data_IF_797422339699
#
_entry.id   IF_797422339699
#
_cell.length_a   1.000
_cell.length_b   1.000
_cell.length_c   1.000
_cell.angle_alpha   90.00
_cell.angle_beta   90.00
_cell.angle_gamma   90.00
#
_symmetry.space_group_name_H-M   'P 1'
#
loop_
_entity.id
_entity.type
_entity.pdbx_description
1 polymer ?
#
# COMPACT_ATOMS: atom_id res chain seq x y z
N UNK A 1 30.85 7.47 -22.39
CA UNK A 1 30.31 6.63 -21.88
C UNK A 1 29.26 7.56 -20.46
N UNK A 2 27.78 7.92 -21.01
CA UNK A 2 26.76 8.56 -20.70
C UNK A 2 26.68 8.23 -19.02
N UNK A 3 26.65 8.98 -18.30
CA UNK A 3 26.76 8.09 -16.63
C UNK A 3 25.54 7.55 -16.54
N UNK A 4 25.55 6.71 -15.43
CA UNK A 4 24.15 5.93 -15.26
C UNK A 4 23.02 6.69 -14.91
N UNK A 5 23.10 7.84 -14.33
CA UNK A 5 21.85 8.49 -13.64
C UNK A 5 21.38 9.28 -14.84
N UNK A 6 22.25 9.74 -15.36
CA UNK A 6 21.62 10.03 -17.16
C UNK A 6 20.89 9.24 -18.18
N UNK A 7 21.10 7.83 -17.81
CA UNK A 7 20.28 6.85 -18.85
C UNK A 7 19.27 6.51 -18.01
N UNK A 8 19.14 6.60 -16.42
CA UNK A 8 18.02 6.46 -16.03
C UNK A 8 16.97 7.60 -16.37
N UNK A 9 17.39 8.60 -16.46
CA UNK A 9 16.61 9.68 -16.49
C UNK A 9 15.79 9.79 -18.04
N UNK A 10 16.86 9.30 -18.96
CA UNK A 10 16.36 9.45 -19.93
C UNK A 10 15.12 8.25 -20.26
N UNK A 11 15.76 7.16 -19.67
CA UNK A 11 14.44 5.92 -19.33
C UNK A 11 13.11 6.22 -19.29
N UNK A 12 13.23 7.28 -17.58
CA UNK A 12 12.25 7.95 -17.19
C UNK A 12 11.16 8.77 -18.13
N UNK A 13 11.96 9.49 -18.54
CA UNK A 13 11.26 10.44 -19.93
C UNK A 13 10.79 10.01 -21.06
N UNK A 14 11.20 8.81 -21.09
CA UNK A 14 10.63 7.94 -22.33
C UNK A 14 9.30 7.26 -21.76
N UNK A 15 9.36 7.04 -20.47
CA UNK A 15 8.04 6.31 -20.30
C UNK A 15 8.44 4.65 -19.76
N UNK A 16 9.57 4.46 -20.01
CA UNK A 16 9.96 3.15 -19.61
C UNK A 16 9.69 2.66 -18.09
N UNK A 17 9.32 1.10 -17.55
CA UNK A 17 9.08 1.27 -16.61
C UNK A 17 10.73 0.48 -16.57
N UNK A 18 10.89 0.41 -14.71
CA UNK A 18 11.91 -0.51 -13.96
C UNK A 18 11.91 -1.19 -13.33
N UNK A 19 12.49 -1.87 -13.78
CA UNK A 19 12.16 -3.52 -13.25
C UNK A 19 13.22 -3.55 -11.63
N UNK A 20 13.19 -4.71 -11.02
CA UNK A 20 14.18 -5.57 -9.77
C UNK A 20 15.69 -5.19 -10.37
N UNK A 21 15.83 -5.75 -11.09
CA UNK A 21 17.30 -5.76 -12.12
C UNK A 21 17.82 -4.90 -12.33
N UNK A 22 17.28 -3.29 -12.99
CA UNK A 22 17.80 -2.86 -13.07
C UNK A 22 18.37 -1.75 -12.20
N UNK A 23 19.52 -1.13 -13.17
CA UNK A 23 20.30 0.10 -12.12
C UNK A 23 19.16 1.04 -11.97
N UNK A 24 19.10 1.55 -10.55
CA UNK A 24 18.18 2.64 -10.03
C UNK A 24 19.08 3.44 -8.92
N UNK A 25 18.80 5.23 -9.32
CA UNK A 25 19.49 5.83 -8.22
C UNK A 25 18.94 4.97 -7.05
N UNK A 26 19.69 5.05 -5.67
CA UNK A 26 19.83 4.85 -3.95
C UNK A 26 18.10 5.74 -3.97
N UNK A 27 18.34 7.15 -3.73
CA UNK A 27 17.36 7.66 -3.24
C UNK A 27 16.00 7.16 -3.99
N UNK A 28 15.50 6.97 -5.29
CA UNK A 28 14.81 6.31 -6.18
C UNK A 28 14.27 4.80 -5.07
N UNK A 29 15.34 4.29 -4.84
CA UNK A 29 14.99 2.78 -4.48
C UNK A 29 14.89 3.19 -3.00
N UNK A 30 15.34 3.64 -2.60
CA UNK A 30 14.74 4.40 -1.06
C UNK A 30 13.34 4.87 -1.03
N UNK A 31 12.83 5.80 -1.48
CA UNK A 31 11.55 6.61 -1.56
C UNK A 31 10.89 5.35 -2.34
N UNK A 32 10.60 4.47 -2.84
CA UNK A 32 10.11 3.70 -3.46
C UNK A 32 9.61 2.50 -2.46
N UNK A 33 10.90 2.33 -1.54
CA UNK A 33 10.83 0.82 -0.72
C UNK A 33 9.57 2.11 0.77
N UNK A 34 10.21 2.80 1.09
CA UNK A 34 9.52 3.97 2.13
C UNK A 34 8.02 4.08 1.22
N UNK A 35 7.67 4.26 0.21
CA UNK A 35 6.50 4.62 -0.20
C UNK A 35 5.09 3.37 -0.25
N UNK A 36 5.84 2.03 -0.74
CA UNK A 36 5.37 0.95 -0.81
C UNK A 36 5.28 -0.03 0.63
N UNK A 37 6.02 0.64 1.48
CA UNK A 37 6.20 -0.21 2.66
C UNK A 37 5.13 0.46 3.23
N UNK A 38 5.10 1.94 3.65
CA UNK A 38 4.20 2.92 3.55
C UNK A 38 2.55 2.06 3.85
N UNK A 39 2.20 1.78 2.44
CA UNK A 39 0.95 1.55 1.38
C UNK A 39 0.59 -0.05 2.14
N UNK A 40 1.71 -0.99 2.42
CA UNK A 40 1.46 -2.09 2.46
C UNK A 40 1.22 -2.33 4.30
N UNK A 41 1.63 -1.23 4.92
CA UNK A 41 1.55 -0.59 6.48
C UNK A 41 0.15 -0.42 6.63
N UNK A 42 -0.45 0.48 5.88
CA UNK A 42 -2.17 1.02 5.44
C UNK A 42 -3.10 -0.12 5.55
N UNK A 43 -2.73 -1.24 4.73
CA UNK A 43 -3.37 -2.26 3.96
C UNK A 43 -3.34 -3.24 5.67
N UNK A 44 -2.48 -3.42 6.47
CA UNK A 44 -2.54 -3.74 7.75
C UNK A 44 -3.14 -3.24 8.72
N UNK A 45 -2.83 -1.75 8.97
CA UNK A 45 -3.40 -1.07 10.22
C UNK A 45 -5.14 -0.98 9.44
N UNK A 46 -5.27 -0.38 8.37
CA UNK A 46 -6.61 -0.10 8.10
C UNK A 46 -7.97 -1.71 8.06
N UNK A 47 -7.29 -3.20 8.64
CA UNK A 47 -8.28 -3.85 8.72
C UNK A 47 -8.48 -3.41 10.69
N UNK A 48 -8.05 -3.03 11.18
CA UNK A 48 -8.09 -2.92 12.61
C UNK A 48 -9.66 -1.82 13.13
N UNK A 49 -9.64 -0.77 12.52
CA UNK A 49 -11.09 0.04 12.40
C UNK A 49 -12.10 -0.90 11.81
N UNK A 50 -11.56 -1.71 11.03
CA UNK A 50 -12.72 -2.58 10.69
C UNK A 50 -13.24 -3.42 10.85
N UNK A 51 -12.23 -4.43 11.35
CA UNK A 51 -12.10 -5.41 11.96
C UNK A 51 -12.87 -4.88 13.61
N UNK A 52 -13.06 -4.49 13.94
CA UNK A 52 -13.75 -3.85 15.63
C UNK A 52 -15.12 -4.27 15.51
N UNK A 53 -15.68 -3.50 13.83
CA UNK A 53 -17.13 -4.44 13.63
C UNK A 53 -17.47 -5.13 13.60
N UNK A 54 -16.93 -6.25 13.49
CA UNK A 54 -17.31 -7.62 12.30
C UNK A 54 -17.87 -8.48 13.12
N UNK A 55 -17.80 -8.52 14.31
CA UNK A 55 -18.76 -9.11 15.22
C UNK A 55 -20.04 -8.55 15.66
N UNK A 56 -20.20 -7.18 15.38
CA UNK A 56 -21.08 -6.20 15.24
C UNK A 56 -21.98 -5.61 13.94
N UNK A 57 -21.73 -6.57 13.42
CA UNK A 57 -21.97 -6.35 12.11
C UNK A 57 -24.01 -6.67 11.87
N UNK A 58 -24.76 -5.44 11.57
CA UNK A 58 -26.34 -5.47 11.96
C UNK A 58 -26.94 -6.65 11.03
N UNK A 59 -26.48 -7.35 10.05
CA UNK A 59 -26.80 -8.16 9.49
C UNK A 59 -25.78 -9.35 8.95
N UNK A 60 -26.60 -10.64 8.69
CA UNK A 60 -25.38 -11.31 8.55
C UNK A 60 -24.33 -11.17 6.87
N UNK A 61 -25.55 -10.85 6.25
CA UNK A 61 -25.40 -9.86 4.91
C UNK A 61 -24.24 -9.23 4.47
N UNK A 62 -24.41 -7.99 5.81
CA UNK A 62 -23.50 -6.94 5.97
C UNK A 62 -22.11 -7.90 6.52
N UNK A 63 -22.13 -8.53 7.59
CA UNK A 63 -21.14 -9.39 8.27
C UNK A 63 -20.02 -10.07 7.20
N UNK A 64 -20.75 -10.89 6.27
CA UNK A 64 -20.19 -11.23 5.14
C UNK A 64 -18.98 -10.45 4.22
N UNK A 65 -19.79 -9.48 3.59
CA UNK A 65 -18.72 -8.68 3.06
C UNK A 65 -17.62 -7.88 3.75
N UNK A 66 -17.70 -7.31 4.94
CA UNK A 66 -17.01 -6.91 6.10
C UNK A 66 -15.99 -7.88 5.86
N UNK A 67 -16.16 -9.14 5.90
CA UNK A 67 -14.90 -10.38 6.44
C UNK A 67 -14.35 -10.47 5.00
N UNK A 68 -14.90 -10.32 3.73
CA UNK A 68 -14.42 -10.22 2.72
C UNK A 68 -13.77 -9.28 2.47
N UNK A 69 -13.69 -8.26 2.53
CA UNK A 69 -13.12 -6.83 2.67
C UNK A 69 -12.15 -6.86 3.66
N UNK A 70 -12.56 -7.54 4.59
CA UNK A 70 -10.65 -7.14 5.52
C UNK A 70 -9.46 -8.64 5.18
N UNK A 71 -10.31 -9.54 4.62
CA UNK A 71 -9.66 -10.54 4.37
C UNK A 71 -8.77 -9.76 2.70
N UNK A 72 -9.84 -9.11 1.66
CA UNK A 72 -8.99 -9.00 0.70
C UNK A 72 -7.83 -7.58 0.92
N UNK A 73 -7.56 -6.97 2.15
CA UNK A 73 -6.72 -5.67 2.50
C UNK A 73 -5.83 -6.89 3.20
N UNK A 74 -5.89 -7.34 3.54
CA UNK A 74 -4.39 -8.71 4.14
C UNK A 74 -4.01 -9.20 2.54
N UNK A 75 -4.67 -9.69 1.88
CA UNK A 75 -3.91 -9.87 0.44
C UNK A 75 -3.48 -8.93 -0.19
N UNK A 76 -3.81 -7.61 -0.49
CA UNK A 76 -3.15 -6.27 -0.73
C UNK A 76 -1.78 -6.32 0.34
N UNK A 77 -2.03 -6.25 1.36
CA UNK A 77 -0.58 -6.04 2.11
C UNK A 77 0.08 -6.76 1.53
N UNK A 78 -0.11 -8.53 1.38
CA UNK A 78 1.43 -9.61 1.22
C UNK A 78 1.63 -8.74 -0.66
N UNK A 79 0.72 -8.37 -1.16
CA UNK A 79 1.12 -8.41 -2.80
C UNK A 79 2.31 -6.78 -3.12
N UNK A 80 1.66 -5.90 -1.84
CA UNK A 80 2.48 -4.65 -0.99
C UNK A 80 3.91 -5.28 -1.15
N UNK A 81 4.19 -5.83 0.17
CA UNK A 81 4.89 -5.86 0.95
C UNK A 81 6.24 -6.79 -0.23
N UNK A 82 5.16 -7.91 -0.93
CA UNK A 82 6.13 -8.61 -2.01
C UNK A 82 6.59 -7.38 -3.03
N UNK A 83 6.01 -6.54 -3.73
CA UNK A 83 6.53 -5.53 -4.39
C UNK A 83 7.72 -4.70 -3.72
N UNK A 84 7.62 -4.30 -2.50
CA UNK A 84 8.40 -3.66 -1.96
C UNK A 84 9.97 -4.64 -1.64
N UNK A 85 9.94 -6.31 -1.29
CA UNK A 85 11.18 -6.62 -1.40
C UNK A 85 12.13 -7.30 -2.37
N UNK A 86 11.19 -6.81 -4.06
CA UNK A 86 12.18 -6.56 -5.10
C UNK A 86 13.21 -6.00 -4.63
N UNK A 87 12.82 -4.22 -3.99
CA UNK A 87 14.32 -3.28 -3.95
C UNK A 87 15.11 -4.09 -2.76
N UNK A 88 15.21 -4.82 -2.44
CA UNK A 88 16.04 -5.07 -1.38
C UNK A 88 16.09 -5.20 -0.29
N UNK A 89 14.50 -5.12 0.47
CA UNK A 89 14.41 -4.99 2.02
C UNK A 89 13.72 -6.05 2.83
N UNK A 90 13.79 -6.63 3.91
CA UNK A 90 12.53 -8.03 3.67
C UNK A 90 11.56 -7.25 4.31
N UNK A 91 10.35 -8.18 4.03
CA UNK A 91 9.01 -7.94 4.98
C UNK A 91 9.09 -7.96 6.58
N UNK A 92 9.98 -8.62 7.72
CA UNK A 92 10.33 -8.87 8.79
C UNK A 92 10.98 -6.98 9.03
N UNK A 93 11.67 -6.28 8.26
CA UNK A 93 12.39 -5.06 8.71
C UNK A 93 11.36 -4.16 8.59
N UNK A 94 10.45 -4.49 7.19
CA UNK A 94 9.69 -3.19 7.09
C UNK A 94 8.30 -3.51 8.44
N UNK A 95 7.80 -4.57 9.04
CA UNK A 95 7.11 -4.94 9.94
C UNK A 95 8.06 -3.89 11.09
N UNK A 96 9.28 -4.38 11.66
CA UNK A 96 9.71 -3.79 12.89
C UNK A 96 9.62 -2.46 12.54
N UNK A 97 10.14 -1.74 11.27
CA UNK A 97 10.04 -0.61 11.21
C UNK A 97 8.66 0.37 11.52
N UNK A 98 7.60 -0.56 10.81
CA UNK A 98 6.64 0.02 11.46
C UNK A 98 5.88 -0.26 13.79
N UNK A 99 6.35 -1.16 13.70
CA UNK A 99 6.23 -1.32 15.41
C UNK A 99 7.45 -0.46 15.93
N UNK A 100 8.22 0.26 15.27
CA UNK A 100 9.29 0.95 16.03
C UNK A 100 9.06 2.34 16.17
N UNK A 101 7.65 2.53 15.22
CA UNK A 101 7.22 3.70 15.14
C UNK A 101 8.10 4.70 14.06
N UNK A 102 9.01 4.33 13.13
CA UNK A 102 10.34 4.47 11.98
C UNK A 102 9.28 5.02 10.71
N UNK A 103 8.65 3.70 10.58
CA UNK A 103 7.65 4.02 9.10
C UNK A 103 6.25 4.27 9.58
N UNK A 104 5.24 4.97 8.88
CA UNK A 104 4.25 5.03 8.58
C UNK A 104 3.03 4.49 8.09
N UNK A 105 2.14 4.60 8.06
CA UNK A 105 0.55 4.49 7.50
C UNK A 105 -0.16 5.70 7.62
N UNK A 106 -1.40 5.16 6.66
CA UNK A 106 -1.88 6.21 6.40
C UNK A 106 -3.34 6.70 7.71
N UNK A 107 -2.72 7.81 7.74
CA UNK A 107 -3.31 8.78 9.16
C UNK A 107 -5.20 8.35 9.25
N UNK A 108 -5.63 8.51 8.05
CA UNK A 108 -6.91 8.09 8.55
C UNK A 108 -7.94 6.85 9.88
N UNK A 109 -6.69 5.98 9.37
CA UNK A 109 -6.97 4.67 10.69
C UNK A 109 -6.33 5.03 12.22
N UNK A 110 -6.01 5.83 12.50
CA UNK A 110 -6.01 6.65 13.60
C UNK A 110 -7.73 6.96 14.27
N UNK A 111 -8.38 6.87 13.28
CA UNK A 111 -9.91 7.31 13.94
C UNK A 111 -10.60 6.15 14.16
N UNK A 112 -11.02 6.46 14.94
CA UNK A 112 -12.15 5.21 15.73
C UNK A 112 -13.59 5.25 15.10
N UNK A 113 -13.95 3.89 15.28
CA UNK A 113 -15.26 3.36 14.50
C UNK A 113 -16.01 3.49 15.52
N UNK A 114 -16.88 4.29 15.97
CA UNK A 114 -18.08 4.87 17.28
C UNK A 114 -19.27 4.19 16.52
N UNK A 115 -19.87 4.11 15.67
CA UNK A 115 -20.87 3.40 14.89
C UNK A 115 -21.02 2.59 13.86
N UNK A 116 -21.91 1.75 13.08
CA UNK A 116 -22.14 0.92 12.18
C UNK A 116 -22.23 1.88 10.65
N UNK A 117 -22.68 3.08 11.53
CA UNK A 117 -22.31 4.00 10.08
C UNK A 117 -20.92 4.11 9.58
N UNK A 118 -20.25 3.99 10.31
CA UNK A 118 -18.86 4.22 10.13
C UNK A 118 -17.87 3.30 9.55
N UNK A 119 -18.78 2.07 9.11
CA UNK A 119 -17.96 1.35 8.13
C UNK A 119 -18.58 1.48 6.84
N UNK A 120 -19.67 1.87 7.05
CA UNK A 120 -20.23 2.29 5.62
C UNK A 120 -19.38 3.41 5.27
N UNK A 121 -18.95 4.67 5.83
CA UNK A 121 -18.15 5.74 5.51
C UNK A 121 -16.81 5.46 5.00
N UNK A 122 -16.28 4.49 5.77
CA UNK A 122 -15.21 3.93 5.52
C UNK A 122 -15.09 3.50 4.27
N UNK A 123 -15.70 2.67 3.51
CA UNK A 123 -16.10 1.25 2.44
C UNK A 123 -16.67 2.08 1.45
N UNK A 124 -16.95 3.85 1.38
CA UNK A 124 -17.21 4.45 0.66
C UNK A 124 -16.20 5.76 0.71
N UNK A 125 -16.41 6.43 1.14
CA UNK A 125 -15.16 7.81 1.47
C UNK A 125 -13.54 7.61 1.63
N UNK A 126 -13.43 6.56 2.77
CA UNK A 126 -11.93 6.05 2.43
C UNK A 126 -11.59 5.56 1.98
N UNK A 127 -12.22 4.24 1.39
CA UNK A 127 -11.78 3.37 -0.16
C UNK A 127 -11.76 4.04 -1.45
N UNK A 128 -12.79 5.10 -1.38
CA UNK A 128 -12.97 5.91 -2.48
C UNK A 128 -11.60 6.76 -2.52
N UNK A 129 -11.17 7.43 -2.02
CA UNK A 129 -10.19 8.98 -2.05
C UNK A 129 -9.02 7.61 -2.14
N UNK A 130 -8.85 6.43 -1.35
CA UNK A 130 -7.93 5.00 -1.96
C UNK A 130 -7.76 4.89 -4.21
N UNK A 131 -8.73 4.66 -3.88
CA UNK A 131 -8.72 4.22 -5.44
C UNK A 131 -8.47 5.52 -5.99
N UNK A 132 -8.97 6.52 -6.38
CA UNK A 132 -8.27 7.66 -6.69
C UNK A 132 -6.87 7.88 -6.73
N UNK A 133 -6.20 7.56 -5.67
CA UNK A 133 -4.95 8.02 -5.60
C UNK A 133 -3.87 6.25 -5.94
N UNK A 134 -4.84 5.64 -6.13
CA UNK A 134 -4.13 4.12 -6.00
C UNK A 134 -4.71 3.87 -8.14
N UNK A 135 -5.57 4.17 -8.39
CA UNK A 135 -5.29 4.33 -9.80
C UNK A 135 -4.65 4.80 -10.86
N UNK A 136 -4.07 6.29 -9.87
CA UNK A 136 -2.69 7.03 -10.57
C UNK A 136 -1.54 6.35 -10.63
N UNK A 137 -1.72 5.55 -9.33
CA UNK A 137 -0.49 4.57 -8.87
C UNK A 137 -0.33 2.82 -10.04
N UNK A 138 -1.44 2.88 -10.60
CA UNK A 138 -1.11 1.99 -11.80
C UNK A 138 -0.35 2.31 -13.01
N UNK A 139 0.49 3.17 -13.36
CA UNK A 139 1.33 4.03 -13.80
C UNK A 139 2.92 4.17 -13.34
N UNK A 140 3.07 3.92 -12.47
CA UNK A 140 4.49 4.15 -11.51
C UNK A 140 5.03 3.59 -12.52
N UNK A 141 6.53 4.51 -12.61
CA UNK A 141 7.84 4.18 -13.05
C UNK A 141 8.28 2.69 -12.85
N UNK A 142 7.95 2.01 -11.05
CA UNK A 142 8.82 1.08 -11.04
C UNK A 142 7.72 -0.08 -10.93
N UNK A 143 8.00 -1.11 -11.74
CA UNK A 143 7.12 -2.45 -12.41
C UNK A 143 5.84 -2.80 -11.32
N UNK A 144 7.08 -3.46 -10.36
CA UNK A 144 6.47 -4.35 -9.59
C UNK A 144 5.64 -3.90 -8.54
N UNK A 145 5.77 -2.44 -8.49
CA UNK A 145 4.53 -1.58 -7.49
C UNK A 145 3.19 -0.98 -8.64
N UNK A 146 3.52 -1.03 -9.90
CA UNK A 146 2.46 -0.85 -10.55
C UNK A 146 1.43 -1.92 -11.18
N UNK A 147 1.96 -3.10 -11.46
CA UNK A 147 1.53 -4.44 -11.33
C UNK A 147 0.61 -4.75 -9.99
N UNK A 148 1.04 -4.28 -8.70
CA UNK A 148 0.33 -4.46 -7.59
C UNK A 148 -0.82 -3.69 -7.16
N UNK A 149 -0.81 -2.38 -8.20
CA UNK A 149 -2.20 -1.35 -8.58
C UNK A 149 -2.96 -2.12 -9.47
#
# INVERSE_FOLDING_TARGET
MKDQETTFQERIDRGEIIEPRDWMPDNYRKTNIRQIAQHAHSEIVGMLPEGNWITRAPSLRRKVALLAKVQDEAGHGLYLYSAAETLGISRDELVEQLHAGKAKYSSIFNYPTLSWADIGAIGWLVDGAAIVNQVMLTRTSYGPYARAM
#
